data_IF_149534230435
#
_entry.id   IF_149534230435
#
_cell.length_a   1.000
_cell.length_b   1.000
_cell.length_c   1.000
_cell.angle_alpha   90.00
_cell.angle_beta   90.00
_cell.angle_gamma   90.00
#
_symmetry.space_group_name_H-M   'P 1'
#
loop_
_entity.id
_entity.type
_entity.pdbx_description
1 polymer ?
#
# COMPACT_ATOMS: atom_id res chain seq x y z
N UNK A 1 31.82 55.13 -15.62
CA UNK A 1 30.72 56.11 -15.88
C UNK A 1 29.10 55.84 -16.73
N UNK A 2 29.15 55.53 -17.77
CA UNK A 2 28.51 55.15 -18.72
C UNK A 2 28.08 53.83 -19.07
N UNK A 3 28.84 52.73 -18.77
CA UNK A 3 28.93 51.62 -18.99
C UNK A 3 28.27 50.95 -17.39
N UNK A 4 28.92 51.75 -16.20
CA UNK A 4 28.16 51.36 -15.17
C UNK A 4 26.58 51.58 -14.87
N UNK A 5 26.15 52.48 -15.11
CA UNK A 5 24.42 52.80 -15.30
C UNK A 5 24.02 52.18 -15.99
N UNK A 6 24.62 51.47 -17.39
CA UNK A 6 23.99 50.20 -18.31
C UNK A 6 23.65 49.05 -17.45
N UNK A 7 24.22 48.52 -16.46
CA UNK A 7 23.93 47.27 -15.61
C UNK A 7 23.05 47.64 -14.59
N UNK A 8 22.92 48.78 -13.95
CA UNK A 8 21.85 49.57 -12.78
C UNK A 8 20.81 48.56 -12.75
N UNK A 9 19.82 48.30 -14.04
CA UNK A 9 18.86 47.73 -13.98
C UNK A 9 18.36 46.59 -14.26
N UNK A 10 19.58 45.51 -14.30
CA UNK A 10 18.85 44.52 -14.72
C UNK A 10 19.32 43.59 -13.04
N UNK A 11 17.93 43.51 -12.02
CA UNK A 11 18.16 42.99 -11.47
C UNK A 11 18.23 41.44 -11.77
N UNK A 12 19.19 40.97 -11.42
CA UNK A 12 19.75 39.15 -11.85
C UNK A 12 19.59 38.32 -10.86
N UNK A 13 18.66 38.80 -9.87
CA UNK A 13 18.43 37.63 -8.60
C UNK A 13 17.16 36.86 -8.69
N UNK A 14 17.19 36.56 -9.86
CA UNK A 14 15.77 35.35 -10.20
C UNK A 14 16.74 34.16 -9.32
N UNK A 15 16.03 33.40 -8.41
CA UNK A 15 16.07 32.07 -7.69
C UNK A 15 16.29 31.24 -9.19
N UNK A 16 17.24 29.96 -8.80
CA UNK A 16 17.09 28.84 -9.78
C UNK A 16 16.05 27.90 -10.17
N UNK A 17 14.96 28.18 -9.00
CA UNK A 17 13.66 27.35 -9.39
C UNK A 17 12.95 28.11 -10.07
N UNK A 18 12.45 30.15 -9.88
CA UNK A 18 12.03 30.65 -10.83
C UNK A 18 12.55 31.23 -12.46
N UNK A 19 13.93 30.45 -12.75
CA UNK A 19 14.47 30.50 -14.10
C UNK A 19 13.95 29.69 -14.79
N UNK A 20 14.15 28.32 -14.25
CA UNK A 20 13.80 27.02 -14.91
C UNK A 20 12.16 26.40 -14.63
N UNK A 21 11.47 27.20 -13.78
CA UNK A 21 10.79 26.67 -13.24
C UNK A 21 9.76 27.25 -13.21
N UNK A 22 9.79 28.65 -13.60
CA UNK A 22 8.84 29.91 -13.06
C UNK A 22 8.08 30.38 -11.91
N UNK A 23 8.72 29.27 -11.30
CA UNK A 23 8.18 29.44 -9.98
C UNK A 23 9.10 29.99 -8.53
N UNK A 24 8.00 30.73 -8.08
CA UNK A 24 8.81 30.96 -6.69
C UNK A 24 9.16 30.00 -5.49
N UNK A 25 10.46 30.43 -4.77
CA UNK A 25 11.49 29.39 -4.11
C UNK A 25 9.90 28.72 -3.15
N UNK A 26 9.42 29.80 -2.68
CA UNK A 26 8.09 28.64 -1.69
C UNK A 26 7.17 28.11 -2.30
N UNK A 27 6.76 28.38 -3.46
CA UNK A 27 5.85 27.56 -4.09
C UNK A 27 6.10 26.43 -4.25
N UNK A 28 7.68 26.25 -5.28
CA UNK A 28 8.21 25.19 -5.17
C UNK A 28 8.63 24.42 -3.98
N UNK A 29 8.59 24.89 -2.98
CA UNK A 29 8.35 23.81 -1.73
C UNK A 29 7.71 23.43 -1.66
N UNK A 30 6.74 24.05 -1.21
CA UNK A 30 5.46 24.03 -0.94
C UNK A 30 4.82 22.93 -1.78
N UNK A 31 4.54 22.69 -2.94
CA UNK A 31 4.65 21.35 -3.97
C UNK A 31 5.78 20.23 -3.85
N UNK A 32 6.95 20.55 -3.38
CA UNK A 32 8.12 19.29 -3.09
C UNK A 32 7.17 18.72 -1.75
N UNK A 33 6.93 19.62 -0.64
CA UNK A 33 6.32 18.93 0.38
C UNK A 33 4.77 18.40 0.36
N UNK A 34 4.25 19.11 -0.35
CA UNK A 34 2.79 17.87 -0.80
C UNK A 34 3.28 16.40 -1.34
N UNK A 35 4.22 16.88 -2.65
CA UNK A 35 4.49 15.45 -3.50
C UNK A 35 5.32 14.18 -2.13
N UNK A 36 6.34 14.71 -1.34
CA UNK A 36 6.75 13.92 -0.33
C UNK A 36 5.36 13.35 0.27
N UNK A 37 4.89 14.54 0.83
CA UNK A 37 3.80 13.58 1.99
C UNK A 37 3.01 12.78 1.21
N UNK A 38 2.15 12.99 -0.15
CA UNK A 38 1.46 12.29 -0.79
C UNK A 38 2.23 10.93 -0.59
N UNK A 39 3.70 10.97 -1.34
CA UNK A 39 4.63 9.87 -1.23
C UNK A 39 4.24 8.82 -0.02
N UNK A 40 4.65 9.17 0.82
CA UNK A 40 4.69 8.41 2.41
C UNK A 40 3.12 7.86 2.69
N UNK A 41 2.31 9.16 2.45
CA UNK A 41 1.00 8.87 3.00
C UNK A 41 0.28 7.32 1.66
N UNK A 42 0.70 6.76 0.70
CA UNK A 42 0.37 6.19 -0.08
C UNK A 42 1.17 4.84 0.02
N UNK A 43 2.48 4.98 0.37
CA UNK A 43 3.59 4.04 0.98
C UNK A 43 3.36 3.13 2.46
N UNK A 44 2.38 4.21 3.53
CA UNK A 44 1.41 3.98 4.70
C UNK A 44 0.19 2.79 4.17
N UNK A 45 -0.30 3.86 2.89
CA UNK A 45 -1.72 2.96 2.65
C UNK A 45 -1.80 1.47 1.88
N UNK A 46 -0.51 1.06 1.21
CA UNK A 46 -0.31 0.40 0.51
C UNK A 46 0.18 -0.81 1.20
N UNK A 47 1.54 -0.25 2.16
CA UNK A 47 2.63 -1.50 2.90
C UNK A 47 2.37 -1.63 4.40
N UNK A 48 1.58 -0.58 5.26
CA UNK A 48 1.11 -0.07 6.63
C UNK A 48 0.44 -1.73 6.95
N UNK A 49 0.35 -1.54 8.56
CA UNK A 49 -0.28 -2.43 9.46
C UNK A 49 -1.87 -2.65 8.79
N UNK A 50 -2.24 -1.78 8.73
CA UNK A 50 -3.47 -1.23 8.34
C UNK A 50 -3.82 -1.21 6.67
N UNK A 51 -2.40 -1.78 5.75
CA UNK A 51 -3.10 -1.74 4.49
C UNK A 51 -3.62 -2.83 3.89
N UNK A 52 -3.38 -2.10 1.82
CA UNK A 52 -4.27 -3.07 1.06
C UNK A 52 -3.80 -4.58 1.16
N UNK A 53 -2.49 -4.60 1.58
CA UNK A 53 -1.80 -5.79 1.15
C UNK A 53 -2.27 -6.61 2.61
N UNK A 54 -2.25 -6.30 3.86
CA UNK A 54 -2.60 -6.49 4.79
C UNK A 54 -4.11 -8.00 4.21
N UNK A 55 -4.57 -6.55 4.07
CA UNK A 55 -6.22 -6.82 3.71
C UNK A 55 -6.85 -8.44 3.35
N UNK A 56 -5.80 -8.42 1.79
CA UNK A 56 -6.04 -9.08 1.04
C UNK A 56 -5.24 -10.48 1.10
N UNK A 57 -4.13 -10.20 2.14
CA UNK A 57 -3.25 -11.92 3.12
C UNK A 57 -4.89 -11.84 3.70
N UNK A 58 -5.40 -11.23 4.68
CA UNK A 58 -6.60 -11.90 5.30
C UNK A 58 -7.54 -12.77 4.53
N UNK A 59 -8.01 -12.02 3.54
CA UNK A 59 -9.03 -12.39 2.52
C UNK A 59 -8.51 -13.54 1.84
N UNK A 60 -7.42 -13.93 1.36
CA UNK A 60 -6.85 -15.36 1.07
C UNK A 60 -6.75 -16.65 1.87
N UNK A 61 -6.45 -15.83 3.55
CA UNK A 61 -5.76 -17.16 4.62
C UNK A 61 -7.55 -17.37 4.69
N UNK A 62 -8.34 -16.66 5.04
CA UNK A 62 -9.91 -16.66 4.79
C UNK A 62 -10.35 -17.87 4.06
N UNK A 63 -10.53 -17.74 2.83
CA UNK A 63 -10.60 -18.36 2.04
C UNK A 63 -10.23 -19.87 1.90
N UNK A 64 -9.10 -19.75 2.34
CA UNK A 64 -7.95 -20.69 2.60
C UNK A 64 -8.58 -21.93 3.87
N UNK A 65 -9.13 -21.24 4.97
CA UNK A 65 -10.16 -22.01 6.39
C UNK A 65 -11.17 -22.47 5.64
N UNK A 66 -11.87 -21.60 5.00
CA UNK A 66 -13.23 -21.78 4.39
C UNK A 66 -13.40 -23.49 4.10
N UNK A 67 -11.77 -23.54 2.80
CA UNK A 67 -11.62 -24.59 2.27
C UNK A 67 -11.24 -25.97 2.92
N UNK A 68 -11.08 -25.80 4.10
CA UNK A 68 -10.48 -26.52 5.35
C UNK A 68 -11.36 -26.94 5.74
N UNK A 69 -12.24 -26.05 5.95
CA UNK A 69 -13.25 -26.32 7.50
C UNK A 69 -14.45 -27.74 6.66
N UNK A 70 -14.79 -27.18 4.66
CA UNK A 70 -15.40 -28.22 4.25
C UNK A 70 -14.79 -29.74 4.00
N UNK A 71 -13.52 -29.41 3.77
CA UNK A 71 -12.78 -30.60 3.80
C UNK A 71 -12.56 -31.35 4.81
N UNK A 72 -12.56 -31.08 6.12
CA UNK A 72 -12.12 -31.79 7.35
C UNK A 72 -14.00 -32.08 7.83
N UNK A 73 -14.90 -31.22 7.32
CA UNK A 73 -16.10 -32.13 7.47
C UNK A 73 -16.86 -33.17 6.47
N UNK A 74 -16.09 -32.96 5.30
CA UNK A 74 -16.48 -33.95 4.48
C UNK A 74 -15.23 -35.46 5.24
N UNK A 75 -14.13 -35.35 5.16
CA UNK A 75 -13.47 -36.72 6.04
C UNK A 75 -14.02 -37.30 7.13
N UNK A 76 -14.73 -36.09 8.49
CA UNK A 76 -15.38 -36.49 9.25
C UNK A 76 -16.53 -37.33 9.36
N UNK A 77 -17.24 -36.78 7.95
CA UNK A 77 -18.63 -37.58 7.77
C UNK A 77 -17.89 -39.04 7.29
N UNK A 78 -17.21 -39.55 6.33
CA UNK A 78 -16.37 -40.55 6.11
C UNK A 78 -15.85 -41.61 7.23
N UNK A 79 -15.46 -40.83 8.05
CA UNK A 79 -14.80 -41.32 9.47
C UNK A 79 -15.70 -42.06 10.22
N UNK A 80 -17.52 -41.19 10.17
CA UNK A 80 -17.97 -41.51 10.87
C UNK A 80 -18.90 -42.45 10.27
N UNK A 81 -19.18 -42.52 9.20
CA UNK A 81 -19.52 -44.44 8.37
C UNK A 81 -18.86 -45.03 8.21
N UNK A 82 -17.15 -45.09 8.20
CA UNK A 82 -16.41 -45.81 8.40
C UNK A 82 -16.74 -46.69 10.37
N UNK A 83 -16.52 -46.23 10.69
CA UNK A 83 -16.45 -46.55 12.73
C UNK A 83 -18.10 -46.80 12.75
N UNK A 84 -19.17 -46.53 12.14
CA UNK A 84 -20.30 -47.43 12.20
C UNK A 84 -20.33 -48.61 11.89
N UNK A 85 -19.60 -48.31 10.35
CA UNK A 85 -19.89 -50.15 9.91
C UNK A 85 -18.45 -50.88 10.74
N UNK A 86 -18.01 -50.81 10.94
CA UNK A 86 -16.90 -51.54 11.84
C UNK A 86 -17.75 -51.79 13.27
N UNK A 87 -17.88 -50.89 14.14
CA UNK A 87 -19.17 -51.01 15.07
C UNK A 87 -19.71 -52.04 15.25
N UNK A 88 -20.85 -52.19 13.92
CA UNK A 88 -21.72 -53.24 13.58
C UNK A 88 -21.21 -54.35 13.24
N UNK A 89 -19.78 -54.78 12.21
CA UNK A 89 -19.27 -55.85 12.61
C UNK A 89 -18.83 -56.52 14.37
N UNK A 90 -18.02 -55.61 14.82
CA UNK A 90 -17.76 -56.33 16.05
C UNK A 90 -18.61 -56.09 17.40
N UNK A 91 -19.97 -56.08 16.60
CA UNK A 91 -20.93 -56.12 17.67
C UNK A 91 -21.79 -57.63 17.26
N UNK A 92 -21.48 -58.19 16.56
CA UNK A 92 -22.02 -59.78 16.05
C UNK A 92 -20.74 -60.95 16.60
#
# INVERSE_FOLDING_TARGET
MRDEELYEGIDDTQSLTQKYLGLSLTKFLMLLIVVLASGVYIGILLYGTNSLEVLLGLQDYEEYLQSEINRLRTQNAELQKEYFELKEISAK
#
